data_IF_812377473366
#
_entry.id   IF_812377473366
#
_cell.length_a   1.000
_cell.length_b   1.000
_cell.length_c   1.000
_cell.angle_alpha   90.00
_cell.angle_beta   90.00
_cell.angle_gamma   90.00
#
_symmetry.space_group_name_H-M   'P 1'
#
loop_
_entity.id
_entity.type
_entity.pdbx_description
1 polymer ?
#
# COMPACT_ATOMS: atom_id res chain seq x y z
N UNK A 1 -20.13 3.52 4.44
CA UNK A 1 -19.24 2.50 3.56
C UNK A 1 -17.84 3.21 3.98
N UNK A 2 -17.36 4.27 3.80
CA UNK A 2 -15.95 4.30 3.58
C UNK A 2 -15.37 3.54 5.02
N UNK A 3 -15.94 3.82 5.93
CA UNK A 3 -15.28 3.50 7.75
C UNK A 3 -15.46 2.10 7.57
N UNK A 4 -16.29 1.26 7.31
CA UNK A 4 -16.73 0.08 7.08
C UNK A 4 -15.56 -0.49 6.38
N UNK A 5 -15.28 0.07 5.03
CA UNK A 5 -14.01 -0.77 4.01
C UNK A 5 -13.01 -0.17 4.92
N UNK A 6 -12.28 1.10 5.64
CA UNK A 6 -11.19 1.06 6.09
C UNK A 6 -11.17 0.39 7.20
N UNK A 7 -12.60 -0.18 8.06
CA UNK A 7 -12.51 -0.77 9.47
C UNK A 7 -11.72 -2.66 8.56
N UNK A 8 -12.39 -2.75 7.47
CA UNK A 8 -12.07 -3.93 7.30
C UNK A 8 -10.32 -4.46 6.92
N UNK A 9 -9.96 -3.63 5.96
CA UNK A 9 -8.26 -3.27 5.58
C UNK A 9 -7.76 -2.94 6.32
N UNK A 10 -8.16 -2.26 7.05
CA UNK A 10 -6.75 -2.07 8.62
C UNK A 10 -7.34 -3.30 9.43
N UNK A 11 -8.66 -4.21 9.99
CA UNK A 11 -8.06 -5.31 10.52
C UNK A 11 -7.55 -6.41 9.97
N UNK A 12 -6.85 -6.62 8.43
CA UNK A 12 -6.25 -7.50 8.07
C UNK A 12 -4.57 -7.53 8.29
N UNK A 13 -4.53 -6.05 7.83
CA UNK A 13 -3.26 -5.45 8.60
C UNK A 13 -2.91 -5.70 10.21
N UNK A 14 -4.03 -5.36 10.24
CA UNK A 14 -3.81 -5.34 12.18
C UNK A 14 -3.11 -7.03 12.51
N UNK A 15 -3.79 -7.64 12.12
CA UNK A 15 -3.76 -9.28 12.20
C UNK A 15 -2.13 -9.52 12.21
N UNK A 16 -1.96 -8.86 10.72
CA UNK A 16 -0.49 -9.42 10.48
C UNK A 16 1.03 -8.18 11.44
N UNK A 17 0.46 -7.29 11.42
CA UNK A 17 1.37 -6.42 12.37
C UNK A 17 1.53 -7.12 13.97
N UNK A 18 0.56 -7.43 14.54
CA UNK A 18 0.45 -8.23 15.72
C UNK A 18 1.20 -9.56 15.62
N UNK A 19 0.88 -10.52 14.67
CA UNK A 19 1.86 -11.60 14.09
C UNK A 19 3.86 -11.25 14.01
N UNK A 20 3.76 -9.88 13.62
CA UNK A 20 5.05 -9.60 13.99
C UNK A 20 5.92 -9.32 15.38
N UNK A 21 5.11 -8.50 15.69
CA UNK A 21 4.86 -8.39 17.17
C UNK A 21 4.92 -9.53 18.38
N UNK A 22 4.11 -10.35 18.22
CA UNK A 22 4.23 -11.67 18.92
C UNK A 22 5.52 -12.32 18.29
N UNK A 23 6.11 -12.37 17.55
CA UNK A 23 6.86 -12.90 17.06
C UNK A 23 8.68 -12.02 17.62
N UNK A 24 8.03 -10.70 18.62
CA UNK A 24 9.03 -10.10 19.47
C UNK A 24 9.92 -8.83 18.31
N UNK A 25 9.45 -8.94 17.15
CA UNK A 25 10.14 -7.78 15.74
C UNK A 25 9.79 -6.76 15.98
N UNK A 26 8.64 -6.48 16.83
CA UNK A 26 7.93 -4.82 17.05
C UNK A 26 7.37 -4.95 18.30
N UNK A 27 7.67 -3.61 19.02
CA UNK A 27 7.41 -3.62 20.05
C UNK A 27 5.38 -3.43 20.59
N UNK A 28 4.93 -4.11 20.77
CA UNK A 28 3.52 -3.62 20.93
C UNK A 28 2.98 -2.12 20.97
N UNK A 29 3.39 -1.42 22.32
CA UNK A 29 3.75 -0.07 22.32
C UNK A 29 3.68 0.96 20.88
N UNK A 30 3.88 0.40 20.32
CA UNK A 30 4.46 1.58 18.90
C UNK A 30 3.07 1.20 17.82
N UNK A 31 2.88 0.13 17.32
CA UNK A 31 1.34 -0.99 16.76
C UNK A 31 0.58 0.48 16.34
N UNK A 32 -0.12 0.86 17.42
CA UNK A 32 -1.15 2.12 16.87
C UNK A 32 -0.96 3.24 16.44
N UNK A 33 0.54 3.29 16.29
CA UNK A 33 1.52 4.22 15.44
C UNK A 33 1.67 4.33 14.34
N UNK A 34 2.28 2.66 14.34
CA UNK A 34 2.67 2.36 12.84
C UNK A 34 0.85 2.10 12.00
N UNK A 35 0.03 1.60 12.08
CA UNK A 35 -1.32 1.86 12.17
C UNK A 35 -1.98 3.60 11.67
N UNK A 36 -1.69 3.78 12.69
CA UNK A 36 -2.01 5.66 11.90
C UNK A 36 -1.49 6.22 11.22
N UNK A 37 0.15 6.50 11.31
CA UNK A 37 0.90 6.38 10.21
C UNK A 37 0.52 6.16 8.34
N UNK A 38 0.33 4.85 8.55
CA UNK A 38 0.01 4.20 7.51
C UNK A 38 -1.61 4.31 6.95
N UNK A 39 -2.86 4.96 7.97
CA UNK A 39 -3.77 5.44 7.52
C UNK A 39 -4.46 6.38 6.45
N UNK A 40 -3.37 7.45 5.95
CA UNK A 40 -3.39 8.28 4.87
C UNK A 40 -3.35 7.68 3.84
N UNK A 41 -2.34 6.34 3.64
CA UNK A 41 -2.08 5.88 2.49
C UNK A 41 -3.42 4.86 2.24
N UNK A 42 -4.13 4.39 3.03
CA UNK A 42 -4.90 3.28 3.21
C UNK A 42 -6.39 3.72 2.36
N UNK A 43 -6.84 4.86 2.70
CA UNK A 43 -7.42 6.03 2.19
C UNK A 43 -7.64 6.41 1.08
N UNK A 44 -6.54 6.79 0.50
CA UNK A 44 -5.91 7.18 -0.51
C UNK A 44 -6.79 6.06 -1.47
N UNK A 45 -6.81 4.92 -1.53
CA UNK A 45 -7.92 3.88 -1.97
C UNK A 45 -9.12 3.38 -1.58
N UNK A 46 -9.44 4.04 -0.50
CA UNK A 46 -10.54 3.73 -0.31
C UNK A 46 -11.75 4.56 -0.29
N UNK A 47 -10.87 5.78 -0.29
CA UNK A 47 -11.54 6.93 -0.55
C UNK A 47 -12.68 7.27 -1.71
N UNK A 48 -11.92 6.73 -2.90
CA UNK A 48 -12.71 7.02 -4.58
C UNK A 48 -13.75 5.58 -4.41
N UNK A 49 -13.47 4.31 -3.58
CA UNK A 49 -14.04 3.42 -4.15
C UNK A 49 -15.12 3.37 -3.23
N UNK A 50 -15.00 3.47 -1.52
CA UNK A 50 -16.38 4.18 -0.97
C UNK A 50 -17.04 5.45 -1.15
N UNK A 51 -17.00 6.39 -1.88
CA UNK A 51 -17.78 7.75 -2.32
C UNK A 51 -18.40 6.61 -3.60
N UNK A 52 -17.66 5.69 -4.34
CA UNK A 52 -18.85 5.58 -5.70
C UNK A 52 -19.49 4.46 -5.35
N UNK A 53 -19.43 3.60 -3.95
CA UNK A 53 -20.12 2.35 -3.98
C UNK A 53 -21.17 3.40 -3.01
N UNK A 54 -20.79 4.63 -2.72
CA UNK A 54 -21.58 5.60 -1.45
C UNK A 54 -22.72 5.74 -2.50
N UNK A 55 -22.48 6.28 -3.64
CA UNK A 55 -23.46 6.95 -4.99
C UNK A 55 -24.33 5.76 -5.20
N UNK A 56 -23.69 4.79 -5.74
CA UNK A 56 -24.63 3.72 -6.11
C UNK A 56 -25.43 3.23 -5.64
N UNK A 57 -25.13 2.73 -3.91
CA UNK A 57 -26.35 2.90 -3.14
C UNK A 57 -27.32 3.50 -3.13
N UNK A 58 -26.96 5.06 -2.87
CA UNK A 58 -28.12 6.32 -2.89
C UNK A 58 -28.74 6.03 -4.24
N UNK A 59 -28.21 5.56 -5.39
CA UNK A 59 -29.19 6.31 -6.36
C UNK A 59 -30.13 4.68 -6.39
N UNK A 60 -29.38 3.63 -6.16
CA UNK A 60 -29.74 2.81 -6.36
C UNK A 60 -31.40 2.24 -5.43
N UNK A 61 -31.37 3.19 -4.30
CA UNK A 61 -32.32 2.83 -3.58
C UNK A 61 -33.85 4.37 -4.22
N UNK A 62 -32.97 5.18 -4.59
CA UNK A 62 -34.06 6.61 -5.36
C UNK A 62 -34.81 5.48 -6.52
N UNK A 63 -34.28 4.61 -7.21
CA UNK A 63 -35.08 3.32 -8.43
C UNK A 63 -35.43 2.55 -7.62
N UNK A 64 -35.65 1.78 -6.58
CA UNK A 64 -36.22 0.71 -6.00
C UNK A 64 -37.60 1.32 -5.22
N UNK A 65 -37.43 2.38 -4.83
CA UNK A 65 -38.54 3.12 -4.00
C UNK A 65 -39.13 4.04 -4.89
N UNK A 66 -39.21 4.29 -6.20
CA UNK A 66 -39.61 4.43 -6.89
C UNK A 66 -39.63 6.41 -7.23
N UNK A 67 -39.19 6.84 -6.17
CA UNK A 67 -37.95 8.04 -5.94
C UNK A 67 -37.89 8.79 -7.23
N UNK A 68 -37.25 8.18 -7.77
CA UNK A 68 -36.48 8.45 -9.26
C UNK A 68 -37.40 8.60 -10.49
N UNK A 69 -38.61 7.91 -10.28
CA UNK A 69 -39.66 8.45 -11.53
C UNK A 69 -40.56 9.40 -11.00
N UNK A 70 -41.29 9.37 -9.74
CA UNK A 70 -41.52 11.13 -9.04
C UNK A 70 -40.69 12.19 -9.60
N UNK A 71 -39.34 12.04 -9.27
CA UNK A 71 -38.36 13.24 -9.65
C UNK A 71 -38.15 13.29 -11.56
N UNK A 72 -38.20 12.34 -11.74
CA UNK A 72 -38.16 12.70 -13.37
C UNK A 72 -39.94 13.10 -14.02
N UNK A 73 -41.05 12.55 -13.05
CA UNK A 73 -42.46 13.36 -13.51
C UNK A 73 -42.22 14.56 -12.91
N UNK A 74 -41.56 15.14 -12.12
CA UNK A 74 -41.43 16.45 -12.15
C UNK A 74 -40.28 17.21 -12.51
N UNK A 75 -39.78 16.90 -13.78
CA UNK A 75 -39.00 17.61 -14.71
C UNK A 75 -37.65 17.77 -14.14
N UNK A 76 -37.10 16.61 -13.03
CA UNK A 76 -35.72 16.91 -12.59
C UNK A 76 -34.85 15.53 -12.98
N UNK A 77 -34.15 15.60 -14.02
CA UNK A 77 -33.48 14.51 -14.51
C UNK A 77 -32.44 14.03 -13.61
N UNK A 78 -31.97 12.51 -13.81
CA UNK A 78 -30.66 12.11 -13.28
C UNK A 78 -29.46 12.89 -13.36
N UNK A 79 -29.38 13.61 -14.13
CA UNK A 79 -27.88 14.12 -14.86
C UNK A 79 -28.61 16.05 -13.90
N UNK A 80 -29.68 16.69 -13.77
CA UNK A 80 -29.57 18.06 -12.73
C UNK A 80 -29.68 17.25 -11.79
N UNK A 81 -29.87 15.58 -10.75
CA UNK A 81 -29.81 15.31 -9.85
C UNK A 81 -28.25 15.54 -9.59
N UNK A 82 -27.41 14.99 -10.59
CA UNK A 82 -25.91 14.42 -10.53
C UNK A 82 -24.59 16.22 -10.07
N UNK A 83 -25.74 17.13 -11.34
CA UNK A 83 -24.98 18.56 -11.08
C UNK A 83 -25.44 18.99 -9.35
N UNK A 84 -26.16 18.25 -8.36
CA UNK A 84 -26.47 18.82 -7.20
C UNK A 84 -25.37 18.12 -6.17
N UNK A 85 -24.69 16.80 -6.67
CA UNK A 85 -23.31 15.95 -5.86
C UNK A 85 -22.26 16.59 -6.94
N UNK A 86 -21.84 17.28 -7.49
CA UNK A 86 -21.03 18.03 -8.22
C UNK A 86 -19.85 18.94 -6.77
N UNK A 87 -20.83 19.42 -5.89
CA UNK A 87 -19.77 20.28 -4.89
C UNK A 87 -19.84 19.08 -4.10
N UNK A 88 -20.10 18.32 -3.68
CA UNK A 88 -19.71 17.10 -2.64
C UNK A 88 -18.45 16.23 -3.34
N UNK A 89 -18.58 16.15 -4.34
CA UNK A 89 -17.43 15.72 -5.42
C UNK A 89 -16.71 16.40 -5.20
N UNK A 90 -16.76 17.30 -5.23
CA UNK A 90 -15.55 18.23 -5.41
C UNK A 90 -14.67 18.21 -4.01
N UNK A 91 -15.65 18.41 -2.99
CA UNK A 91 -14.98 18.47 -2.15
C UNK A 91 -14.15 16.89 -1.28
N UNK A 92 -14.65 15.62 -1.81
CA UNK A 92 -14.09 14.50 -1.80
C UNK A 92 -12.89 14.77 -2.51
N UNK A 93 -12.86 14.66 -3.79
CA UNK A 93 -11.84 15.35 -4.63
C UNK A 93 -10.37 15.91 -4.04
N UNK A 94 -11.20 16.87 -3.19
CA UNK A 94 -10.04 18.02 -2.58
C UNK A 94 -9.23 17.66 -1.56
N UNK A 95 -10.28 16.28 -1.06
CA UNK A 95 -9.76 15.74 0.53
C UNK A 95 -8.81 14.58 -0.40
N UNK A 96 -9.32 14.17 -1.04
CA UNK A 96 -8.51 12.64 -2.18
C UNK A 96 -7.08 12.91 -2.75
N UNK A 97 -7.04 14.81 -3.39
CA UNK A 97 -5.62 15.16 -3.20
C UNK A 97 -4.82 15.46 -1.93
N UNK A 98 -5.68 15.99 -1.31
CA UNK A 98 -4.31 16.36 -0.16
C UNK A 98 -4.00 15.06 0.79
N UNK A 99 -4.84 14.22 0.18
CA UNK A 99 -4.53 12.68 1.09
C UNK A 99 -3.00 12.32 0.04
N UNK A 100 -3.06 12.31 -0.94
CA UNK A 100 -2.27 12.14 -1.94
C UNK A 100 -1.24 12.54 -2.23
N UNK A 101 -1.23 14.18 -2.12
CA UNK A 101 0.08 15.18 -2.21
C UNK A 101 0.39 15.01 -1.23
N UNK A 102 0.28 15.01 0.10
CA UNK A 102 1.14 15.48 1.25
C UNK A 102 0.76 14.49 2.51
N UNK A 103 -0.58 13.91 3.17
CA UNK A 103 -0.66 13.57 4.09
C UNK A 103 -0.10 11.92 4.13
N UNK A 104 -0.40 11.27 3.04
CA UNK A 104 0.25 9.89 2.76
C UNK A 104 1.58 9.88 2.40
N UNK A 105 2.55 10.72 1.48
CA UNK A 105 4.24 10.24 1.71
C UNK A 105 4.32 11.10 3.07
N UNK A 106 3.89 11.56 4.20
CA UNK A 106 3.85 12.09 5.18
C UNK A 106 3.77 10.99 6.32
N UNK A 107 2.83 10.04 6.20
CA UNK A 107 2.33 8.65 6.94
C UNK A 107 3.44 7.91 6.62
N UNK A 108 4.05 7.61 5.27
CA UNK A 108 5.19 6.61 4.82
C UNK A 108 6.14 7.17 5.39
N UNK A 109 6.46 8.42 5.69
CA UNK A 109 7.96 8.62 6.01
C UNK A 109 7.92 8.34 7.80
N UNK A 110 6.76 8.85 8.41
CA UNK A 110 6.77 8.44 9.58
C UNK A 110 7.18 7.12 9.67
N UNK A 111 5.99 5.96 9.03
CA UNK A 111 6.21 4.50 9.64
C UNK A 111 7.38 3.89 9.33
N UNK A 112 8.56 4.92 7.77
CA UNK A 112 9.29 4.44 7.88
C UNK A 112 10.70 4.28 9.04
N UNK A 113 10.45 5.46 9.35
CA UNK A 113 11.31 5.97 10.82
C UNK A 113 11.43 5.53 11.70
N UNK A 114 10.10 5.22 11.73
CA UNK A 114 9.61 4.04 13.28
C UNK A 114 10.23 2.54 13.04
N UNK A 115 10.02 2.04 11.73
CA UNK A 115 9.85 0.81 11.70
C UNK A 115 11.35 0.61 11.86
N UNK A 116 12.50 1.61 10.85
CA UNK A 116 14.08 1.29 10.57
C UNK A 116 14.37 1.51 12.10
N UNK A 117 14.21 2.70 13.05
CA UNK A 117 14.85 2.77 14.77
C UNK A 117 14.09 1.89 15.78
N UNK A 118 12.95 0.95 15.01
CA UNK A 118 12.93 -0.58 15.74
C UNK A 118 13.52 -2.03 15.39
N UNK A 119 14.17 -1.44 13.76
CA UNK A 119 14.73 -2.43 13.30
C UNK A 119 16.56 -2.59 13.89
N UNK A 120 16.86 -1.49 14.37
CA UNK A 120 18.14 -0.78 14.96
C UNK A 120 18.21 -1.81 16.11
N UNK A 121 17.07 -1.96 16.39
CA UNK A 121 16.62 -2.12 18.25
C UNK A 121 16.41 -3.69 18.30
N UNK A 122 16.03 -4.20 17.51
CA UNK A 122 15.50 -5.43 17.35
C UNK A 122 16.66 -6.62 17.24
N UNK A 123 17.57 -6.75 16.50
CA UNK A 123 19.25 -7.57 16.68
C UNK A 123 19.38 -7.81 17.70
N UNK A 124 20.14 -6.88 18.77
CA UNK A 124 20.65 -6.88 20.13
C UNK A 124 19.47 -7.53 21.11
N UNK A 125 18.11 -6.68 21.00
CA UNK A 125 17.13 -6.83 22.30
C UNK A 125 16.75 -8.17 22.18
N UNK A 126 16.48 -8.87 21.24
CA UNK A 126 15.75 -9.97 20.80
C UNK A 126 16.54 -11.28 21.66
N UNK A 127 17.98 -10.55 22.01
CA UNK A 127 19.30 -11.94 22.29
C UNK A 127 18.72 -12.01 24.31
N UNK A 128 18.32 -13.22 23.75
CA UNK A 128 17.79 -13.97 25.43
C UNK A 128 19.09 -14.83 26.36
N UNK A 129 19.68 -14.44 27.07
CA UNK A 129 20.97 -15.39 27.45
C UNK A 129 20.55 -16.71 27.62
N UNK A 130 21.39 -17.75 27.00
CA UNK A 130 21.29 -19.30 26.86
C UNK A 130 20.16 -19.56 26.04
N UNK A 131 19.92 -18.88 24.93
CA UNK A 131 18.93 -18.85 23.76
C UNK A 131 19.17 -18.95 22.86
N UNK A 132 18.60 -20.00 22.16
CA UNK A 132 19.22 -19.72 20.64
C UNK A 132 18.37 -18.87 19.80
N UNK A 133 17.90 -17.62 18.86
CA UNK A 133 17.13 -16.71 18.62
C UNK A 133 17.60 -17.31 17.01
N UNK A 134 16.80 -17.87 16.22
CA UNK A 134 16.49 -17.66 14.55
C UNK A 134 16.05 -16.25 13.95
N UNK A 135 16.80 -15.35 13.54
CA UNK A 135 16.03 -14.21 12.39
C UNK A 135 16.52 -14.24 11.11
N UNK A 136 15.27 -14.86 10.13
CA UNK A 136 15.93 -14.85 9.04
C UNK A 136 16.88 -15.91 8.45
N UNK A 137 17.70 -15.35 7.68
CA UNK A 137 18.93 -16.42 7.51
C UNK A 137 19.99 -16.35 9.23
N UNK A 138 19.77 -15.70 9.78
CA UNK A 138 20.85 -16.13 10.90
C UNK A 138 20.39 -16.32 12.60
N UNK A 139 21.47 -17.13 12.68
CA UNK A 139 21.14 -17.68 14.20
C UNK A 139 21.78 -17.08 15.31
N UNK A 140 21.77 -16.61 15.86
CA UNK A 140 22.43 -15.73 17.61
C UNK A 140 22.40 -16.85 18.87
N UNK A 141 23.20 -16.87 19.41
CA UNK A 141 23.23 -17.61 21.15
C UNK A 141 24.17 -16.37 21.68
N UNK A 142 23.88 -16.29 22.56
CA UNK A 142 25.17 -15.75 23.98
C UNK A 142 24.39 -16.52 25.15
N UNK A 143 25.98 -16.97 25.68
CA UNK A 143 25.98 -17.06 26.59
C UNK A 143 25.57 -16.25 28.11
N UNK A 144 26.15 -15.06 27.92
CA UNK A 144 25.52 -14.14 29.24
C UNK A 144 25.20 -12.52 28.23
N UNK A 145 24.31 -11.36 29.20
CA UNK A 145 24.21 -10.63 28.53
C UNK A 145 24.14 -9.31 29.75
N UNK A 146 25.28 -8.51 29.32
CA UNK A 146 25.22 -7.53 30.39
C UNK A 146 24.08 -6.34 30.68
N UNK A 147 24.20 -5.88 32.06
CA UNK A 147 22.72 -5.38 32.81
C UNK A 147 22.59 -4.21 31.40
N UNK A 148 22.99 -3.85 30.93
CA UNK A 148 23.44 -2.28 29.83
C UNK A 148 22.67 -3.04 28.18
N UNK A 149 22.55 -4.04 28.02
CA UNK A 149 22.53 -4.78 27.01
C UNK A 149 23.23 -4.46 26.14
N UNK A 150 24.61 -3.83 26.31
CA UNK A 150 26.02 -3.03 25.09
C UNK A 150 27.05 -4.20 25.05
N UNK A 151 26.71 -5.59 25.93
CA UNK A 151 28.02 -6.59 25.94
C UNK A 151 27.46 -7.84 26.05
N UNK A 152 27.39 -8.65 25.12
CA UNK A 152 27.25 -9.99 24.36
C UNK A 152 28.61 -11.11 25.28
N UNK A 153 28.21 -12.40 25.95
CA UNK A 153 29.67 -12.75 26.13
C UNK A 153 29.21 -14.32 25.91
N UNK A 154 29.72 -15.37 25.28
CA UNK A 154 29.96 -16.86 24.45
C UNK A 154 29.35 -16.63 23.40
N UNK A 155 29.56 -16.34 22.77
CA UNK A 155 29.20 -15.82 21.25
C UNK A 155 28.98 -16.79 20.62
N UNK A 156 28.12 -17.58 19.68
CA UNK A 156 27.34 -18.10 18.48
C UNK A 156 27.13 -17.27 17.95
N UNK A 157 27.59 -16.90 16.02
CA UNK A 157 26.68 -16.34 15.40
C UNK A 157 26.48 -17.27 14.06
N UNK A 158 25.59 -17.35 13.31
CA UNK A 158 25.23 -18.42 12.06
C UNK A 158 24.94 -17.70 11.25
N UNK A 159 25.56 -17.67 9.77
CA UNK A 159 24.74 -16.96 8.81
C UNK A 159 24.64 -18.31 7.22
N UNK A 160 22.96 -18.39 7.15
CA UNK A 160 23.03 -19.60 6.02
C UNK A 160 22.99 -18.64 4.73
N UNK A 161 23.86 -18.57 4.39
CA UNK A 161 24.15 -18.70 2.75
C UNK A 161 22.88 -18.34 1.91
N UNK A 162 22.75 -17.08 1.49
CA UNK A 162 21.48 -16.72 0.88
C UNK A 162 21.18 -16.96 -0.60
N UNK A 163 22.54 -17.59 -1.64
CA UNK A 163 22.78 -18.16 -2.78
C UNK A 163 23.55 -19.20 -2.92
N UNK A 164 23.20 -19.73 -3.93
CA UNK A 164 24.08 -21.27 -4.17
C UNK A 164 25.47 -20.59 -4.60
N UNK A 165 26.41 -21.97 -4.11
CA UNK A 165 27.66 -21.20 -4.40
C UNK A 165 28.68 -19.73 -3.43
N UNK A 166 27.76 -19.79 -2.19
CA UNK A 166 28.24 -18.94 -0.82
C UNK A 166 28.35 -19.82 0.45
N UNK A 167 29.57 -19.42 1.10
CA UNK A 167 29.78 -20.31 1.96
C UNK A 167 28.71 -20.13 3.15
N UNK A 168 28.49 -20.99 4.18
CA UNK A 168 27.57 -20.15 5.01
C UNK A 168 28.69 -20.19 6.17
N UNK A 169 28.30 -19.06 6.56
CA UNK A 169 29.74 -18.68 7.84
C UNK A 169 29.18 -18.55 9.20
N UNK A 170 30.17 -18.95 9.69
CA UNK A 170 30.03 -19.35 12.12
C UNK A 170 30.83 -18.73 11.92
N UNK A 171 30.47 -17.78 13.34
CA UNK A 171 31.48 -17.06 14.39
C UNK A 171 31.31 -17.38 15.56
N UNK A 172 32.22 -17.57 16.41
CA UNK A 172 32.46 -17.73 18.20
C UNK A 172 33.32 -16.53 18.47
N UNK A 173 32.79 -15.95 19.18
CA UNK A 173 33.81 -15.15 20.11
C UNK A 173 33.42 -14.78 21.55
N UNK A 174 34.53 -14.57 22.06
CA UNK A 174 34.11 -14.63 23.80
C UNK A 174 33.33 -12.92 24.31
N UNK A 175 33.00 -12.30 23.81
CA UNK A 175 32.44 -11.26 23.61
C UNK A 175 32.08 -10.13 22.40
N UNK A 176 31.24 -9.97 22.35
CA UNK A 176 30.72 -8.82 21.56
C UNK A 176 30.59 -7.79 21.93
N UNK A 177 30.74 -6.45 21.46
CA UNK A 177 30.40 -4.91 22.32
C UNK A 177 29.29 -4.60 20.58
N UNK A 178 28.22 -3.73 21.17
CA UNK A 178 27.34 -2.90 19.93
C UNK A 178 28.16 -1.67 19.76
N UNK A 179 28.00 -1.36 18.83
CA UNK A 179 28.96 0.25 18.51
C UNK A 179 27.71 0.57 17.85
N UNK A 180 27.10 1.77 18.23
CA UNK A 180 26.45 2.57 17.72
C UNK A 180 27.02 4.16 16.99
N UNK A 181 26.82 4.03 15.63
CA UNK A 181 27.31 4.70 14.31
C UNK A 181 26.55 5.73 14.51
N UNK A 182 26.15 6.80 14.79
CA UNK A 182 25.09 7.90 14.13
C UNK A 182 25.61 8.08 12.99
N UNK A 183 24.22 8.25 12.28
CA UNK A 183 23.17 7.99 11.18
C UNK A 183 23.95 7.28 10.16
N UNK A 184 24.18 5.64 10.55
CA UNK A 184 24.26 4.43 9.91
C UNK A 184 23.05 3.08 10.43
N UNK A 185 21.74 3.36 9.88
CA UNK A 185 20.66 2.30 10.52
C UNK A 185 21.56 0.81 10.80
N UNK A 186 22.73 0.73 10.35
CA UNK A 186 23.24 -1.06 9.86
C UNK A 186 23.90 -1.26 11.86
N UNK A 187 23.38 -2.24 12.35
CA UNK A 187 23.91 -2.96 13.70
C UNK A 187 25.57 -3.53 13.32
N UNK A 188 25.97 -2.65 13.42
CA UNK A 188 27.50 -2.66 13.98
C UNK A 188 28.04 -3.77 15.11
N UNK A 189 28.50 -4.87 15.37
CA UNK A 189 29.06 -5.28 16.47
C UNK A 189 30.50 -5.61 16.00
N UNK A 190 31.31 -5.22 17.48
CA UNK A 190 32.78 -5.38 17.44
C UNK A 190 32.64 -6.67 18.24
N UNK A 191 33.00 -8.13 17.46
CA UNK A 191 33.37 -8.74 18.20
C UNK A 191 35.16 -9.27 18.23
N UNK A 192 35.29 -9.54 19.93
CA UNK A 192 36.23 -10.06 20.11
C UNK A 192 36.83 -11.36 20.74
N UNK A 193 38.18 -11.47 20.29
CA UNK A 193 38.66 -12.60 20.52
C UNK A 193 37.78 -14.27 19.89
N UNK A 194 37.76 -14.27 18.81
CA UNK A 194 37.01 -15.40 18.07
C UNK A 194 37.35 -15.89 17.06
N UNK A 195 36.40 -17.46 16.47
CA UNK A 195 36.90 -17.68 14.87
C UNK A 195 35.93 -17.43 14.56
N UNK A 196 36.37 -17.51 13.11
CA UNK A 196 35.11 -17.44 11.85
C UNK A 196 35.11 -18.70 11.04
N UNK A 197 34.29 -19.34 10.91
CA UNK A 197 33.88 -20.43 10.02
C UNK A 197 33.36 -19.97 8.72
N UNK A 198 34.45 -20.36 7.59
CA UNK A 198 33.67 -21.01 5.81
C UNK A 198 33.05 -21.76 5.73
N UNK A 199 31.80 -22.60 5.43
CA UNK A 199 31.53 -23.77 5.16
C UNK A 199 30.75 -23.88 4.13
N UNK A 200 31.45 -24.86 2.96
CA UNK A 200 30.50 -24.74 1.44
C UNK A 200 29.55 -25.88 1.73
N UNK A 201 28.18 -25.81 1.95
CA UNK A 201 27.49 -26.88 1.78
C UNK A 201 27.47 -28.25 0.82
N UNK A 202 27.39 -29.19 1.65
CA UNK A 202 27.48 -30.46 -0.01
C UNK A 202 29.49 -30.78 0.41
N UNK A 203 30.29 -30.03 0.78
CA UNK A 203 31.63 -30.26 0.34
C UNK A 203 32.28 -30.17 1.64
N UNK A 204 33.25 -30.99 1.62
CA UNK A 204 34.67 -31.39 3.11
C UNK A 204 35.13 -29.86 3.00
N UNK A 205 35.15 -28.90 2.68
CA UNK A 205 36.10 -27.60 2.51
C UNK A 205 35.29 -27.04 3.29
N UNK A 206 36.26 -26.15 4.35
CA UNK A 206 36.17 -24.89 4.85
C UNK A 206 37.31 -24.23 5.35
N UNK A 207 36.76 -22.87 5.50
CA UNK A 207 37.96 -21.71 6.15
C UNK A 207 38.11 -21.39 7.29
N UNK A 208 38.87 -21.47 8.19
CA UNK A 208 39.04 -20.93 9.38
C UNK A 208 39.85 -20.01 9.39
N UNK A 209 39.58 -18.63 9.74
CA UNK A 209 40.06 -17.31 10.56
C UNK A 209 39.97 -17.31 12.12
N UNK A 210 41.34 -16.76 12.72
CA UNK A 210 41.32 -16.64 14.43
C UNK A 210 41.20 -15.12 14.01
N UNK A 211 40.58 -14.33 14.93
CA UNK A 211 40.93 -12.76 15.17
C UNK A 211 40.83 -12.81 16.66
N UNK A 212 41.60 -11.40 16.38
CA UNK A 212 41.51 -10.82 18.03
C UNK A 212 40.48 -9.85 17.92
N UNK A 213 40.04 -9.05 16.73
CA UNK A 213 38.75 -8.06 16.64
C UNK A 213 38.09 -8.25 15.20
N UNK A 214 37.08 -8.50 14.86
CA UNK A 214 36.48 -8.48 13.95
C UNK A 214 34.95 -8.01 14.08
N UNK A 215 35.13 -6.56 13.07
CA UNK A 215 33.44 -6.02 13.07
C UNK A 215 32.63 -6.03 12.11
N UNK A 216 31.62 -6.62 12.37
CA UNK A 216 30.77 -7.32 12.00
C UNK A 216 29.29 -6.48 11.65
N UNK A 217 29.02 -6.34 10.25
CA UNK A 217 27.83 -5.66 10.08
C UNK A 217 26.44 -6.57 9.86
N UNK A 218 25.53 -6.38 10.87
CA UNK A 218 24.48 -7.29 10.49
C UNK A 218 23.50 -6.69 9.48
N UNK A 219 23.59 -6.38 8.50
CA UNK A 219 22.41 -6.25 7.36
C UNK A 219 21.29 -6.74 7.63
N UNK A 220 20.43 -6.13 8.19
CA UNK A 220 18.79 -6.08 8.10
C UNK A 220 18.22 -6.76 7.00
N UNK A 221 19.18 -8.02 6.04
CA UNK A 221 18.36 -8.36 4.73
C UNK A 221 17.04 -8.61 4.95
N UNK A 222 16.14 -8.88 6.05
CA UNK A 222 14.72 -8.72 5.91
C UNK A 222 13.75 -7.41 5.68
N UNK A 223 14.67 -6.59 4.80
CA UNK A 223 13.04 -6.16 4.25
C UNK A 223 11.72 -6.50 4.71
N UNK A 224 11.65 -5.65 5.99
CA UNK A 224 10.05 -6.39 6.02
C UNK A 224 9.27 -5.96 5.28
N UNK A 225 8.10 -6.85 4.43
CA UNK A 225 7.45 -6.69 3.46
C UNK A 225 6.58 -5.51 3.34
N UNK A 226 7.15 -4.19 3.95
CA UNK A 226 6.10 -3.21 4.35
C UNK A 226 7.06 -2.35 3.71
N UNK A 227 8.35 -2.54 2.98
CA UNK A 227 9.19 -0.94 2.38
C UNK A 227 7.90 -0.63 1.35
N UNK A 228 7.88 0.55 1.60
CA UNK A 228 7.22 1.65 0.49
C UNK A 228 8.74 1.92 0.39
N UNK A 229 8.38 1.54 -1.32
CA UNK A 229 9.08 2.10 -2.18
C UNK A 229 9.80 3.45 -1.83
N UNK A 230 11.29 3.94 -1.99
CA UNK A 230 11.68 4.96 -1.53
C UNK A 230 11.08 5.88 -2.13
N UNK A 231 10.99 6.36 -3.69
CA UNK A 231 9.77 7.28 -4.68
C UNK A 231 8.28 7.50 -3.48
N UNK A 232 8.48 6.29 -2.58
CA UNK A 232 6.83 6.22 -2.48
C UNK A 232 6.31 7.69 -0.76
N UNK A 233 7.86 7.35 -0.45
CA UNK A 233 8.04 8.53 0.67
C UNK A 233 8.37 9.47 0.17
N UNK A 234 8.98 9.72 -1.00
CA UNK A 234 9.70 11.43 -0.75
C UNK A 234 8.42 12.35 -1.49
N UNK A 235 8.62 13.54 -0.74
CA UNK A 235 7.63 14.59 -0.39
C UNK A 235 7.37 14.80 -2.30
N UNK A 236 5.92 15.49 -2.27
CA UNK A 236 5.66 15.73 -4.21
C UNK A 236 6.65 16.81 -4.53
N UNK A 237 6.92 17.76 -4.00
CA UNK A 237 7.99 19.14 -3.88
C UNK A 237 8.97 18.46 -5.10
N UNK A 238 9.82 17.38 -4.02
CA UNK A 238 11.12 16.62 -4.70
C UNK A 238 10.77 15.57 -5.74
N UNK A 239 9.53 14.66 -5.52
CA UNK A 239 9.24 14.22 -7.29
C UNK A 239 8.90 15.24 -8.40
N UNK A 240 8.61 16.54 -8.15
CA UNK A 240 8.46 17.78 -8.89
C UNK A 240 9.79 18.04 -9.56
N UNK A 241 10.79 18.19 -8.93
CA UNK A 241 12.18 18.52 -9.04
C UNK A 241 12.49 17.22 -9.89
N UNK A 242 12.93 16.17 -9.67
CA UNK A 242 13.39 14.90 -9.98
C UNK A 242 12.21 14.29 -10.92
N UNK A 243 11.55 14.86 -11.90
CA UNK A 243 10.60 14.05 -12.87
C UNK A 243 10.96 13.94 -14.21
N UNK A 244 12.50 13.75 -14.29
CA UNK A 244 12.81 13.17 -15.50
C UNK A 244 12.94 11.77 -15.24
N UNK A 245 13.41 11.46 -13.97
CA UNK A 245 13.40 9.58 -13.87
C UNK A 245 12.11 9.50 -13.63
N UNK A 246 12.27 8.16 -14.53
CA UNK A 246 10.55 7.62 -15.00
C UNK A 246 9.87 6.93 -14.14
N UNK A 247 10.54 6.26 -12.90
CA UNK A 247 9.85 6.15 -11.64
C UNK A 247 9.13 6.72 -11.15
N UNK A 248 9.58 7.92 -10.59
CA UNK A 248 9.60 9.74 -9.99
C UNK A 248 8.37 10.14 -10.80
N UNK A 249 8.44 10.04 -12.10
CA UNK A 249 7.53 10.44 -12.99
C UNK A 249 6.22 10.00 -12.75
N UNK A 250 6.74 8.40 -12.47
CA UNK A 250 5.22 7.68 -13.03
C UNK A 250 4.56 7.73 -11.23
N UNK A 251 5.03 8.22 -10.73
CA UNK A 251 4.80 8.21 -9.11
C UNK A 251 4.13 9.82 -8.47
N UNK A 252 4.60 11.00 -9.20
CA UNK A 252 4.40 12.21 -9.29
C UNK A 252 2.60 11.84 -10.21
N UNK A 253 2.47 11.69 -11.21
CA UNK A 253 1.70 11.37 -12.00
C UNK A 253 0.18 10.40 -11.61
N UNK A 254 0.54 9.13 -10.54
CA UNK A 254 -0.31 8.41 -10.30
C UNK A 254 -0.93 9.44 -8.62
N UNK A 255 -0.10 10.31 -7.98
CA UNK A 255 -0.76 11.39 -7.10
C UNK A 255 -1.47 12.56 -7.94
N UNK A 256 -1.23 12.99 -8.60
CA UNK A 256 -2.10 14.20 -9.14
C UNK A 256 -3.08 13.52 -10.01
N UNK A 257 -3.36 12.47 -11.09
CA UNK A 257 -4.14 12.09 -11.68
C UNK A 257 -5.39 11.14 -11.00
N UNK A 258 -4.84 10.00 -10.13
CA UNK A 258 -5.57 9.26 -9.59
C UNK A 258 -6.92 10.01 -8.97
N UNK A 259 -6.33 11.37 -8.05
CA UNK A 259 -7.76 11.90 -7.59
C UNK A 259 -9.05 12.16 -8.39
N UNK A 260 -8.72 12.14 -9.73
CA UNK A 260 -10.17 12.81 -10.72
C UNK A 260 -10.70 11.15 -10.75
N UNK A 261 -10.27 10.04 -10.32
CA UNK A 261 -10.94 9.29 -10.61
C UNK A 261 -12.54 9.33 -9.62
N UNK A 262 -13.01 10.06 -8.47
CA UNK A 262 -14.21 10.77 -8.24
C UNK A 262 -14.86 11.32 -9.21
N UNK A 263 -14.08 12.09 -9.89
CA UNK A 263 -15.08 12.71 -11.35
C UNK A 263 -15.93 11.54 -11.95
N UNK A 264 -14.80 10.27 -12.72
CA UNK A 264 -15.44 9.55 -12.84
C UNK A 264 -16.39 8.62 -12.05
N UNK A 265 -16.04 8.52 -10.65
CA UNK A 265 -17.15 7.74 -10.33
C UNK A 265 -18.43 8.26 -10.11
N UNK A 266 -18.59 9.24 -10.05
CA UNK A 266 -19.96 10.43 -10.53
C UNK A 266 -20.24 10.11 -12.08
N UNK A 267 -19.69 10.19 -12.33
CA UNK A 267 -20.06 9.81 -14.28
C UNK A 267 -20.67 8.48 -14.03
N UNK A 268 -19.58 7.36 -13.58
CA UNK A 268 -19.98 5.76 -13.76
C UNK A 268 -21.01 5.57 -12.68
N UNK A 269 -21.55 6.30 -12.45
CA UNK A 269 -22.50 5.70 -10.80
C UNK A 269 -23.71 6.37 -11.37
N UNK A 270 -24.04 7.40 -12.16
CA UNK A 270 -25.07 8.01 -13.17
C UNK A 270 -25.48 6.82 -14.30
N UNK A 271 -24.25 6.51 -14.53
CA UNK A 271 -24.49 5.97 -15.50
C UNK A 271 -24.85 4.21 -15.43
N UNK A 272 -24.35 3.70 -14.64
CA UNK A 272 -24.08 2.68 -13.74
C UNK A 272 -25.69 1.97 -13.12
N UNK A 273 -26.04 3.39 -12.13
CA UNK A 273 -27.45 2.97 -10.78
C UNK A 273 -28.64 2.87 -11.60
N UNK A 274 -29.34 2.59 -12.98
CA UNK A 274 -30.70 2.26 -13.18
C UNK A 274 -30.75 1.20 -13.33
N UNK A 275 -31.71 0.43 -12.09
CA UNK A 275 -32.41 -0.36 -11.43
C UNK A 275 -33.76 -0.77 -11.85
N UNK A 276 -34.08 -1.70 -12.74
CA UNK A 276 -35.47 -2.15 -12.14
C UNK A 276 -35.62 -2.82 -10.95
N UNK A 277 -37.08 -2.24 -10.51
CA UNK A 277 -37.77 -1.96 -9.26
C UNK A 277 -37.72 -3.62 -8.81
N UNK A 278 -38.04 -4.51 -9.86
CA UNK A 278 -38.00 -6.69 -9.67
C UNK A 278 -36.45 -6.85 -9.12
N UNK A 279 -35.36 -5.86 -10.12
CA UNK A 279 -33.74 -6.94 -9.79
C UNK A 279 -33.41 -6.60 -8.40
N UNK A 280 -33.86 -5.87 -7.72
CA UNK A 280 -33.18 -5.51 -6.42
C UNK A 280 -31.59 -4.39 -6.77
N UNK A 281 -31.96 -3.52 -5.32
CA UNK A 281 -30.91 -2.88 -5.71
C UNK A 281 -29.10 -3.02 -5.83
N UNK A 282 -29.32 -4.28 -5.26
CA UNK A 282 -27.46 -4.69 -5.35
C UNK A 282 -27.63 -5.48 -6.83
N UNK A 283 -27.86 -5.68 -7.12
CA UNK A 283 -27.09 -6.58 -8.53
C UNK A 283 -26.76 -5.84 -9.87
N UNK A 284 -27.24 -4.92 -10.02
CA UNK A 284 -25.66 -3.94 -10.78
C UNK A 284 -24.94 -3.03 -9.82
N UNK A 285 -24.52 -3.98 -8.77
CA UNK A 285 -23.65 -3.23 -7.74
C UNK A 285 -22.27 -3.77 -8.17
N UNK A 286 -22.22 -4.82 -8.49
CA UNK A 286 -21.08 -5.96 -8.55
C UNK A 286 -20.91 -5.98 -9.89
N UNK A 287 -21.37 -5.55 -11.01
CA UNK A 287 -20.88 -5.22 -12.04
C UNK A 287 -20.31 -3.75 -12.42
N UNK A 288 -20.99 -2.55 -12.22
CA UNK A 288 -20.42 -1.54 -11.70
C UNK A 288 -18.90 -1.06 -10.94
N UNK A 289 -19.06 -2.14 -9.87
CA UNK A 289 -17.38 -2.00 -8.98
C UNK A 289 -16.60 -3.07 -9.60
N UNK A 290 -16.63 -3.74 -10.09
CA UNK A 290 -15.88 -4.34 -11.65
C UNK A 290 -15.32 -3.52 -12.79
N UNK A 291 -16.42 -2.60 -13.44
CA UNK A 291 -15.97 -1.22 -13.98
C UNK A 291 -15.09 -0.23 -13.34
N UNK A 292 -15.63 -0.19 -12.55
CA UNK A 292 -14.67 1.02 -11.56
C UNK A 292 -13.62 0.16 -11.26
N UNK A 293 -13.48 -0.69 -10.39
CA UNK A 293 -12.06 -1.36 -10.21
C UNK A 293 -11.22 -1.74 -11.71
N UNK A 294 -11.96 -1.25 -12.50
CA UNK A 294 -10.93 -1.89 -13.53
C UNK A 294 -10.37 -0.49 -14.32
N UNK A 295 -11.24 0.44 -13.54
CA UNK A 295 -10.39 2.01 -13.76
C UNK A 295 -9.18 2.04 -12.92
N UNK A 296 -8.96 1.70 -11.55
CA UNK A 296 -8.07 1.69 -10.62
C UNK A 296 -6.88 0.62 -11.19
N UNK A 297 -7.24 -0.75 -11.77
CA UNK A 297 -6.24 -1.28 -12.40
C UNK A 297 -5.36 -0.78 -13.73
N UNK A 298 -6.36 -0.35 -14.93
CA UNK A 298 -5.68 0.69 -15.39
C UNK A 298 -4.68 1.50 -15.19
N UNK A 299 -5.15 2.44 -14.47
CA UNK A 299 -3.93 3.45 -13.60
C UNK A 299 -2.90 2.74 -13.44
N UNK A 300 -3.13 2.18 -12.41
CA UNK A 300 -2.03 1.06 -12.04
C UNK A 300 -1.19 0.64 -12.79
N UNK A 301 -1.36 -0.25 -13.84
CA UNK A 301 -0.66 -0.74 -15.32
C UNK A 301 -0.19 0.65 -15.69
N UNK A 302 -1.08 1.82 -15.70
CA UNK A 302 -0.05 3.03 -16.58
C UNK A 302 1.28 3.21 -15.50
N UNK A 303 0.96 3.44 -14.03
CA UNK A 303 2.02 3.38 -13.47
C UNK A 303 3.31 2.52 -13.66
N UNK A 304 3.17 1.31 -13.85
CA UNK A 304 4.22 0.40 -14.46
C UNK A 304 4.40 0.81 -15.47
N UNK A 305 3.91 1.03 -16.30
CA UNK A 305 4.44 1.35 -17.77
C UNK A 305 5.20 2.28 -17.77
N UNK A 306 4.90 3.36 -16.97
CA UNK A 306 5.60 4.77 -17.16
C UNK A 306 7.31 4.43 -16.44
N UNK A 307 7.19 3.73 -15.41
CA UNK A 307 8.14 3.37 -14.37
C UNK A 307 9.37 2.75 -15.39
N UNK A 308 8.59 2.03 -16.46
CA UNK A 308 9.87 0.97 -17.43
C UNK A 308 9.68 1.99 -18.66
N UNK A 309 9.86 3.42 -18.50
CA UNK A 309 9.75 3.87 -19.99
C UNK A 309 9.25 3.52 -21.30
N UNK A 310 8.11 2.70 -20.71
CA UNK A 310 7.47 2.34 -21.79
C UNK A 310 6.24 3.53 -22.30
N UNK A 311 5.93 3.96 -21.81
CA UNK A 311 4.94 5.54 -21.71
C UNK A 311 5.15 6.65 -20.88
N UNK A 312 4.76 7.35 -21.61
CA UNK A 312 4.70 9.09 -20.84
C UNK A 312 3.85 9.21 -19.48
N UNK A 313 3.52 10.00 -19.15
CA UNK A 313 2.76 10.47 -18.12
C UNK A 313 1.17 11.13 -18.74
N UNK A 314 1.03 11.82 -20.00
CA UNK A 314 -0.22 11.69 -20.41
C UNK A 314 -1.01 10.59 -20.61
N UNK A 315 -0.55 9.10 -20.22
CA UNK A 315 -1.35 8.50 -20.35
C UNK A 315 -2.49 8.07 -19.01
N UNK A 316 -1.81 8.17 -18.44
CA UNK A 316 -3.36 9.01 -17.14
C UNK A 316 -4.55 9.45 -17.81
N UNK A 317 -4.51 10.92 -17.98
CA UNK A 317 -5.71 11.64 -18.67
C UNK A 317 -6.38 10.91 -19.81
N UNK A 318 -5.40 10.27 -20.47
CA UNK A 318 -6.32 9.66 -21.83
C UNK A 318 -7.15 8.29 -21.12
N UNK A 319 -6.36 7.64 -19.84
CA UNK A 319 -7.35 6.70 -19.31
C UNK A 319 -8.89 7.13 -18.86
N UNK A 320 -8.69 8.26 -17.40
CA UNK A 320 -9.58 9.17 -17.10
C UNK A 320 -10.58 9.64 -18.21
N UNK A 321 -10.00 10.18 -19.42
CA UNK A 321 -11.50 10.98 -20.42
C UNK A 321 -11.79 9.55 -21.12
N UNK A 322 -11.33 8.31 -21.78
CA UNK A 322 -11.72 7.24 -21.87
C UNK A 322 -13.07 6.81 -21.07
N UNK A 323 -12.78 6.52 -19.70
CA UNK A 323 -13.50 5.97 -19.01
C UNK A 323 -14.69 7.72 -18.77
N UNK A 324 -14.69 8.70 -18.89
CA UNK A 324 -15.77 9.56 -18.87
C UNK A 324 -16.52 9.36 -19.86
N UNK A 325 -15.87 9.11 -21.00
CA UNK A 325 -16.74 8.92 -22.43
C UNK A 325 -17.51 7.98 -22.34
N UNK A 326 -16.74 6.49 -22.09
CA UNK A 326 -17.38 5.34 -21.73
C UNK A 326 -19.51 5.74 -21.45
N UNK A 327 -18.68 5.93 -19.94
CA UNK A 327 -19.85 6.05 -18.32
C UNK A 327 -21.04 7.38 -19.93
N UNK A 328 -20.34 8.31 -20.00
CA UNK A 328 -21.50 9.34 -20.96
C UNK A 328 -22.11 8.70 -22.00
N UNK A 329 -21.57 8.09 -22.75
CA UNK A 329 -21.90 7.44 -24.27
C UNK A 329 -23.14 6.13 -23.46
N UNK A 330 -23.02 5.52 -22.23
CA UNK A 330 -23.56 4.72 -21.70
C UNK A 330 -25.00 5.26 -21.19
N UNK A 331 -24.89 6.33 -20.89
CA UNK A 331 -25.47 6.84 -20.23
C UNK A 331 -26.76 7.59 -21.39
N UNK A 332 -26.07 7.99 -22.89
CA UNK A 332 -27.31 8.22 -23.37
C UNK A 332 -28.15 7.27 -24.23
N UNK A 333 -26.98 6.22 -24.31
CA UNK A 333 -28.16 4.58 -24.82
C UNK A 333 -29.46 4.48 -24.43
N UNK A 334 -29.16 4.75 -22.98
CA UNK A 334 -30.39 4.89 -22.04
C UNK A 334 -31.96 5.47 -22.39
N UNK A 335 -31.36 6.64 -22.84
CA UNK A 335 -32.57 7.59 -22.97
C UNK A 335 -32.94 7.63 -24.06
N UNK A 336 -32.42 6.70 -25.58
CA UNK A 336 -32.65 6.37 -26.56
C UNK A 336 -33.78 5.03 -26.67
N UNK A 337 -33.51 4.40 -25.69
CA UNK A 337 -34.85 3.01 -25.41
C UNK A 337 -35.57 3.36 -26.03
N UNK A 338 -36.48 4.29 -24.90
CA UNK A 338 -38.11 4.07 -24.78
C UNK A 338 -38.52 4.96 -25.95
N UNK A 339 -37.87 6.07 -27.02
CA UNK A 339 -37.98 6.67 -27.82
C UNK A 339 -38.64 5.57 -29.00
N UNK A 340 -37.34 4.84 -29.12
CA UNK A 340 -37.26 3.87 -29.73
C UNK A 340 -38.55 3.09 -29.98
N UNK A 341 -38.56 2.63 -28.67
CA UNK A 341 -39.72 1.53 -28.52
C UNK A 341 -41.63 2.48 -28.88
N UNK A 342 -41.25 3.81 -28.57
CA UNK A 342 -42.77 4.24 -28.59
C UNK A 342 -42.60 4.94 -30.57
N UNK A 343 -41.86 4.92 -31.24
CA UNK A 343 -41.87 4.89 -32.24
C UNK A 343 -42.44 3.71 -33.37
N UNK A 344 -41.44 2.29 -32.99
CA UNK A 344 -41.90 1.44 -33.44
C UNK A 344 -43.61 1.29 -32.86
N UNK A 345 -44.08 1.49 -31.71
CA UNK A 345 -45.48 1.19 -31.46
C UNK A 345 -46.51 1.71 -32.27
N UNK A 346 -46.09 2.82 -32.24
CA UNK A 346 -47.04 4.28 -33.44
C UNK A 346 -46.74 3.61 -34.84
N UNK A 347 -45.86 2.86 -35.46
CA UNK A 347 -45.69 2.56 -36.84
C UNK A 347 -46.68 1.79 -36.84
N UNK A 348 -46.82 1.04 -36.30
CA UNK A 348 -47.76 -0.95 -35.93
C UNK A 348 -49.11 -0.68 -35.31
N UNK A 349 -49.15 0.29 -34.95
CA UNK A 349 -50.83 1.17 -35.09
C UNK A 349 -51.71 1.94 -36.08
#
# INVERSE_FOLDING_TARGET
VIALLTLIMMGGRLIKYFGVAAQGRLDAGILFSIIGYRLPEFLTLILPLGFFIGLMLVFGRLYVDHEMAVLNGSGVSRHQLARLLVPMTLVFLIAQAGLMLWAAPWGIRQFEALTTSQAVRTGFDLVRPKEFISSGPYTIYAGDLSEDRKNLKDIFFYQRAQKEGKPDVMILAQEATRIEIPNDAANVVDLVQGRRYEIYPGTPQYTQAEFESYRLRLESNEEVEFASTDVEALPTSQLWKNRQDPVVASELGWRVFVPFAILIALILAVALSEVSPRQGRYLKLFPALMIFASLIVALMAVKTRISKQEMGIWAYPLILIAYAIAGALFSRKQKLGPKIKKQIQRVRS
#
